data_IF_030526587523
#
_entry.id   IF_030526587523
#
_cell.length_a   1.000
_cell.length_b   1.000
_cell.length_c   1.000
_cell.angle_alpha   90.00
_cell.angle_beta   90.00
_cell.angle_gamma   90.00
#
_symmetry.space_group_name_H-M   'P 1'
#
loop_
_entity.id
_entity.type
_entity.pdbx_description
1 polymer ?
#
# COMPACT_ATOMS: atom_id res chain seq x y z
N UNK A 1 13.15 -6.61 8.50
CA UNK A 1 11.95 -5.73 8.46
C UNK A 1 11.71 -4.50 8.50
N UNK A 2 12.22 -3.07 9.14
CA UNK A 2 12.02 -2.39 8.93
C UNK A 2 12.62 -1.58 7.76
N UNK A 3 13.88 -1.90 7.18
CA UNK A 3 14.17 -1.46 6.12
C UNK A 3 13.18 -1.97 4.75
N UNK A 4 12.48 -3.13 4.86
CA UNK A 4 11.24 -3.88 3.96
C UNK A 4 10.25 -2.90 3.76
N UNK A 5 9.84 -2.54 5.03
CA UNK A 5 8.62 -1.55 5.47
C UNK A 5 8.82 -0.10 4.45
N UNK A 6 9.86 0.40 5.05
CA UNK A 6 10.35 1.60 4.58
C UNK A 6 10.21 1.58 2.93
N UNK A 7 11.05 0.60 2.18
CA UNK A 7 10.69 0.30 0.54
C UNK A 7 9.54 0.23 0.47
N UNK A 8 8.90 -0.50 0.71
CA UNK A 8 6.94 -1.41 0.46
C UNK A 8 6.05 0.61 0.22
N UNK A 9 6.64 0.99 1.25
CA UNK A 9 5.87 2.27 1.45
C UNK A 9 6.20 3.42 0.07
N UNK A 10 7.87 3.72 -0.13
CA UNK A 10 8.40 4.42 -1.03
C UNK A 10 7.49 3.99 -2.36
N UNK A 11 7.73 2.77 -2.93
CA UNK A 11 7.02 1.78 -3.55
C UNK A 11 5.56 2.58 -4.03
N UNK A 12 5.10 2.26 -2.53
CA UNK A 12 3.70 2.66 -2.47
C UNK A 12 3.44 3.95 -3.23
N UNK A 13 4.31 4.75 -2.44
CA UNK A 13 4.34 6.23 -3.06
C UNK A 13 4.56 6.43 -4.29
N UNK A 14 5.68 6.06 -5.14
CA UNK A 14 5.85 6.49 -6.13
C UNK A 14 4.90 5.96 -7.62
N UNK A 15 4.16 5.15 -6.84
CA UNK A 15 3.11 4.22 -7.58
C UNK A 15 1.58 4.73 -7.47
N UNK A 16 0.90 5.32 -6.48
CA UNK A 16 -0.05 5.98 -6.05
C UNK A 16 0.23 7.44 -6.22
N UNK A 17 1.30 8.12 -6.14
CA UNK A 17 1.46 9.62 -6.33
C UNK A 17 0.83 10.79 -5.09
N UNK A 18 0.12 11.25 -6.27
CA UNK A 18 -1.08 12.65 -5.11
C UNK A 18 -2.16 11.65 -4.77
N UNK A 19 -2.63 10.74 -4.85
CA UNK A 19 -3.16 9.68 -3.95
C UNK A 19 -2.56 8.93 -3.41
N UNK A 20 -1.39 8.66 -2.44
CA UNK A 20 -0.73 7.97 -1.70
C UNK A 20 -1.16 8.94 -0.22
N UNK A 21 -2.04 7.97 0.44
CA UNK A 21 -2.28 8.32 1.93
C UNK A 21 -1.56 7.01 2.56
N UNK A 22 -0.74 7.90 3.42
CA UNK A 22 -0.38 7.16 4.57
C UNK A 22 -0.84 6.78 5.84
N UNK A 23 -2.10 7.22 6.12
CA UNK A 23 -2.72 7.32 7.35
C UNK A 23 -3.60 5.61 6.93
N UNK A 24 -4.17 5.76 5.31
CA UNK A 24 -4.38 4.43 4.82
C UNK A 24 -3.66 3.16 4.42
N UNK A 25 -2.17 3.56 4.29
CA UNK A 25 -0.98 2.74 4.20
C UNK A 25 -0.85 1.99 5.21
N UNK A 26 -1.01 2.63 6.54
CA UNK A 26 -0.51 1.74 7.57
C UNK A 26 -2.16 1.36 8.16
N UNK A 27 -3.06 1.81 7.85
CA UNK A 27 -4.27 1.06 8.30
C UNK A 27 -4.56 -0.30 7.20
N UNK A 28 -4.15 0.22 5.84
CA UNK A 28 -4.48 -1.13 5.00
C UNK A 28 -3.10 -2.79 5.48
N UNK A 29 -2.32 -2.02 5.93
CA UNK A 29 -1.07 -3.02 5.99
C UNK A 29 -1.05 -4.17 7.69
N UNK A 30 -1.04 -2.72 8.41
CA UNK A 30 -0.83 -2.98 9.86
C UNK A 30 -2.28 -3.45 10.68
N UNK A 31 -3.07 -3.60 10.07
CA UNK A 31 -4.37 -4.16 10.59
C UNK A 31 -4.45 -5.75 10.67
N UNK A 32 -3.02 -6.40 9.91
CA UNK A 32 -3.02 -7.63 10.17
C UNK A 32 -2.31 -8.34 11.19
N UNK A 33 -1.92 -7.73 11.96
CA UNK A 33 -0.78 -8.06 12.91
C UNK A 33 0.46 -8.10 12.39
N UNK A 34 1.20 -9.02 13.50
CA UNK A 34 2.62 -9.47 12.61
C UNK A 34 2.78 -10.69 11.43
N UNK A 35 3.07 -10.24 10.74
CA UNK A 35 3.09 -11.38 9.15
C UNK A 35 4.33 -11.39 8.74
N UNK A 36 4.66 -12.72 8.44
CA UNK A 36 5.94 -12.10 6.68
C UNK A 36 6.46 -11.82 6.07
N UNK A 37 7.26 -10.85 6.06
CA UNK A 37 7.40 -10.17 4.98
C UNK A 37 7.29 -9.85 3.26
N UNK A 38 7.33 -11.60 3.17
CA UNK A 38 6.79 -11.82 1.86
C UNK A 38 5.13 -11.47 1.63
N UNK A 39 4.12 -12.11 3.17
CA UNK A 39 3.22 -11.84 2.64
C UNK A 39 2.76 -10.15 2.90
N UNK A 40 3.57 -9.57 3.47
CA UNK A 40 3.35 -7.87 3.66
C UNK A 40 3.47 -7.43 2.11
N UNK A 41 4.56 -8.41 1.30
CA UNK A 41 4.59 -7.50 0.24
C UNK A 41 3.62 -7.61 -0.84
N UNK A 42 3.24 -9.17 -0.77
CA UNK A 42 1.75 -8.79 -1.29
C UNK A 42 0.50 -8.22 -1.11
N UNK A 43 0.57 -8.12 0.10
CA UNK A 43 -1.04 -7.05 0.80
C UNK A 43 -0.70 -5.98 0.29
N UNK A 44 0.89 -5.08 0.50
CA UNK A 44 1.21 -3.74 -0.31
C UNK A 44 1.01 -3.78 -1.76
N UNK A 45 0.67 -4.81 -2.24
CA UNK A 45 0.95 -4.69 -3.51
C UNK A 45 -0.23 -4.99 -4.08
N UNK A 46 -1.40 -5.22 -3.37
CA UNK A 46 -3.16 -5.57 -3.33
C UNK A 46 -3.62 -4.26 -3.29
N UNK A 47 -2.62 -3.91 -2.34
CA UNK A 47 -3.58 -2.44 -1.34
C UNK A 47 -3.00 -1.47 -2.76
N UNK A 48 -2.05 -1.23 -3.38
CA UNK A 48 -1.56 -0.31 -4.39
C UNK A 48 -2.57 -0.84 -5.65
N UNK A 49 -2.82 -1.51 -5.83
CA UNK A 49 -3.96 -2.00 -7.34
C UNK A 49 -5.39 -1.21 -6.83
N UNK A 50 -5.78 -2.13 -5.59
CA UNK A 50 -6.76 -1.16 -5.66
C UNK A 50 -7.08 0.34 -5.57
N UNK A 51 -6.38 1.02 -4.73
CA UNK A 51 -5.85 2.36 -4.73
C UNK A 51 -5.72 3.22 -6.12
N UNK A 52 -5.13 2.51 -7.03
CA UNK A 52 -4.89 2.80 -8.43
C UNK A 52 -6.14 2.65 -9.39
N UNK A 53 -7.20 1.27 -9.15
CA UNK A 53 -8.66 1.37 -9.34
C UNK A 53 -9.76 2.12 -9.36
N UNK A 54 -9.50 2.45 -8.20
CA UNK A 54 -10.35 3.08 -7.19
C UNK A 54 -9.91 4.51 -7.92
N UNK A 55 -9.40 4.89 -8.49
CA UNK A 55 -9.19 6.55 -9.30
C UNK A 55 -9.89 5.99 -10.21
N UNK A 56 -9.74 5.32 -11.73
CA UNK A 56 -10.78 5.39 -12.51
C UNK A 56 -12.20 4.74 -12.56
N UNK A 57 -12.59 5.13 -11.02
CA UNK A 57 -13.85 4.81 -11.10
C UNK A 57 -15.45 5.73 -10.65
N UNK A 58 -14.14 7.03 -10.11
CA UNK A 58 -14.91 8.13 -9.88
C UNK A 58 -15.18 9.49 -10.77
N UNK A 59 -15.31 8.91 -12.05
CA UNK A 59 -15.36 10.44 -12.62
C UNK A 59 -16.88 9.69 -13.99
N UNK A 60 -17.32 9.21 -13.14
CA UNK A 60 -18.93 8.73 -13.80
C UNK A 60 -19.82 9.64 -13.29
#
# INVERSE_FOLDING_TARGET
GQLTILKLRDEAKAQLGNKFDIKAFHDGILNGGAMPLDLLQERVEAWIKERASKTASSSR
#
